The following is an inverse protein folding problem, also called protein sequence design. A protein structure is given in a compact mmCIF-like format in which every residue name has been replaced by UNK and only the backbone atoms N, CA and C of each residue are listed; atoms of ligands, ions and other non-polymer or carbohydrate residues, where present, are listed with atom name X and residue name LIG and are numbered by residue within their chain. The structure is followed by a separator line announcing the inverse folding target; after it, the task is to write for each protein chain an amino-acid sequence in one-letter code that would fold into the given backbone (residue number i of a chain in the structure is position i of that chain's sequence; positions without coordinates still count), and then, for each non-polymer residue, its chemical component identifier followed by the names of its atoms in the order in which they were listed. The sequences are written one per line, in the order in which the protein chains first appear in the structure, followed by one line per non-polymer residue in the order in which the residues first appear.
data_IF_489475359622
#
_entry.id   IF_489475359622
#
_cell.length_a   1.000
_cell.length_b   1.000
_cell.length_c   1.000
_cell.angle_alpha   90.00
_cell.angle_beta   90.00
_cell.angle_gamma   90.00
#
_symmetry.space_group_name_H-M   'P 1'
#
loop_
_entity.id
_entity.type
_entity.pdbx_description
1 polymer ?
#
# COMPACT_ATOMS: atom_id res chain seq x y z
N UNK A 1 -27.25 50.35 -18.95
CA UNK A 1 -26.88 49.43 -17.38
C UNK A 1 -25.17 49.63 -17.62
N UNK A 2 -24.43 50.55 -17.40
CA UNK A 2 -23.29 50.46 -17.24
C UNK A 2 -22.61 49.22 -16.04
N UNK A 3 -21.82 48.52 -16.00
CA UNK A 3 -21.50 47.30 -15.54
C UNK A 3 -19.94 48.18 -14.62
N UNK A 4 -19.33 47.70 -13.15
CA UNK A 4 -18.81 48.13 -11.99
C UNK A 4 -17.28 48.26 -12.93
N UNK A 5 -17.07 47.29 -13.75
CA UNK A 5 -15.85 47.44 -14.95
C UNK A 5 -15.54 48.09 -15.54
N UNK A 6 -16.99 48.33 -16.36
CA UNK A 6 -16.61 49.66 -17.43
C UNK A 6 -16.60 50.85 -16.86
N UNK A 7 -16.91 50.81 -15.67
CA UNK A 7 -16.67 52.37 -15.08
C UNK A 7 -15.88 52.86 -13.99
N UNK A 8 -14.95 51.42 -13.77
CA UNK A 8 -13.18 51.24 -13.38
C UNK A 8 -12.70 51.77 -14.02
N UNK A 9 -12.82 51.06 -15.56
CA UNK A 9 -11.99 50.98 -16.98
C UNK A 9 -12.32 52.91 -17.24
N UNK A 10 -12.94 52.88 -17.30
CA UNK A 10 -13.21 54.67 -17.40
C UNK A 10 -12.68 55.38 -16.42
N UNK A 11 -12.86 55.35 -15.29
CA UNK A 11 -12.01 56.28 -14.39
C UNK A 11 -10.72 56.00 -14.38
N UNK A 12 -10.04 54.56 -14.63
CA UNK A 12 -9.18 54.57 -14.85
C UNK A 12 -7.94 55.41 -16.39
N UNK A 13 -8.83 55.01 -17.44
CA UNK A 13 -8.61 55.44 -18.40
C UNK A 13 -8.46 57.42 -18.03
N UNK A 14 -9.35 57.94 -17.68
CA UNK A 14 -9.31 59.93 -17.45
C UNK A 14 -8.23 59.94 -16.24
N UNK A 15 -7.96 59.05 -15.17
CA UNK A 15 -6.98 59.49 -14.41
C UNK A 15 -5.30 59.08 -15.23
N UNK A 16 -5.36 58.33 -16.24
CA UNK A 16 -4.38 58.11 -16.92
C UNK A 16 -4.10 59.39 -17.76
N UNK A 17 -5.23 60.33 -18.53
CA UNK A 17 -4.79 61.24 -19.20
C UNK A 17 -4.71 62.53 -18.28
N UNK A 18 -4.75 61.98 -17.33
CA UNK A 18 -4.38 63.88 -16.10
C UNK A 18 -5.54 64.11 -15.69
N UNK A 19 -6.58 63.45 -15.60
CA UNK A 19 -7.97 63.74 -14.95
C UNK A 19 -7.71 63.42 -13.47
N UNK A 20 -8.45 64.38 -12.80
CA UNK A 20 -8.78 63.57 -10.89
C UNK A 20 -9.57 62.79 -10.72
N UNK A 21 -9.43 62.29 -9.62
CA UNK A 21 -9.66 60.78 -9.22
C UNK A 21 -10.74 61.12 -8.61
N UNK A 22 -11.52 62.55 -7.96
CA UNK A 22 -12.92 62.65 -7.90
C UNK A 22 -13.63 63.03 -8.55
N UNK A 23 -13.40 63.56 -9.86
CA UNK A 23 -14.42 64.10 -10.98
C UNK A 23 -14.20 63.11 -12.07
N UNK A 24 -13.81 61.82 -11.86
CA UNK A 24 -14.05 60.40 -12.54
C UNK A 24 -15.07 60.11 -11.66
N UNK A 25 -15.05 59.59 -10.60
CA UNK A 25 -15.87 58.98 -9.92
C UNK A 25 -17.09 59.73 -9.40
N UNK A 26 -17.13 60.93 -9.48
CA UNK A 26 -18.79 61.58 -9.16
C UNK A 26 -19.47 61.35 -11.33
N UNK A 27 -18.98 60.79 -11.95
CA UNK A 27 -19.82 60.39 -13.31
C UNK A 27 -20.12 59.23 -12.68
N UNK A 28 -20.06 57.85 -12.04
CA UNK A 28 -20.89 56.88 -11.13
C UNK A 28 -21.08 56.87 -10.28
N UNK A 29 -22.28 57.59 -9.62
CA UNK A 29 -22.36 57.84 -7.99
C UNK A 29 -22.74 56.53 -7.62
N UNK A 30 -23.35 55.55 -8.28
CA UNK A 30 -23.54 54.52 -7.91
C UNK A 30 -22.39 53.64 -7.19
N UNK A 31 -21.58 53.57 -8.12
CA UNK A 31 -20.36 52.83 -7.55
C UNK A 31 -19.08 53.24 -7.32
N UNK A 32 -19.15 54.83 -6.33
CA UNK A 32 -18.62 55.73 -5.70
C UNK A 32 -17.61 54.63 -4.58
N UNK A 33 -18.28 53.93 -3.76
CA UNK A 33 -18.30 53.25 -2.60
C UNK A 33 -17.31 52.09 -2.87
N UNK A 34 -17.36 51.25 -3.88
CA UNK A 34 -16.48 50.13 -4.08
C UNK A 34 -15.51 50.86 -5.28
N UNK A 35 -15.44 51.99 -6.22
CA UNK A 35 -14.13 52.59 -6.82
C UNK A 35 -13.42 52.98 -6.19
N UNK A 36 -13.63 54.39 -5.00
CA UNK A 36 -12.64 55.40 -4.43
C UNK A 36 -11.54 53.90 -4.18
N UNK A 37 -11.70 53.50 -3.06
CA UNK A 37 -10.89 52.33 -2.86
C UNK A 37 -9.60 51.72 -3.93
N UNK A 38 -10.31 51.07 -4.51
CA UNK A 38 -9.56 50.52 -5.72
C UNK A 38 -8.82 51.66 -6.88
N UNK A 39 -9.31 52.39 -6.84
CA UNK A 39 -8.63 53.79 -7.90
C UNK A 39 -7.29 54.17 -6.84
N UNK A 40 -7.67 54.38 -5.68
CA UNK A 40 -6.43 55.28 -4.64
C UNK A 40 -4.95 54.24 -4.70
N UNK A 41 -5.47 53.04 -4.15
CA UNK A 41 -4.60 52.12 -4.59
C UNK A 41 -3.70 51.77 -5.94
N UNK A 42 -4.21 52.39 -7.27
CA UNK A 42 -3.95 52.29 -8.33
C UNK A 42 -3.21 53.39 -8.66
N UNK A 43 -3.46 54.54 -7.93
CA UNK A 43 -2.68 55.85 -7.73
C UNK A 43 -1.42 56.02 -7.28
N UNK A 44 -1.66 55.36 -5.52
CA UNK A 44 -0.38 54.48 -4.85
C UNK A 44 0.81 53.86 -5.45
N UNK A 45 -0.18 53.13 -6.19
CA UNK A 45 1.03 51.96 -7.00
C UNK A 45 1.84 52.44 -7.91
N UNK A 46 1.28 53.11 -8.94
CA UNK A 46 1.88 53.93 -9.85
C UNK A 46 2.69 54.94 -8.94
N UNK A 47 2.53 55.71 -8.63
CA UNK A 47 3.62 56.77 -7.57
C UNK A 47 4.73 55.66 -6.63
N UNK A 48 4.69 54.40 -6.80
CA UNK A 48 5.94 53.72 -6.19
C UNK A 48 6.56 53.14 -7.69
N UNK A 49 5.74 52.97 -8.58
CA UNK A 49 6.82 52.48 -9.85
C UNK A 49 7.89 53.11 -10.49
N UNK A 50 8.98 52.19 -9.95
CA UNK A 50 10.27 52.83 -10.64
C UNK A 50 10.09 53.20 -11.53
N UNK A 51 10.67 54.61 -11.62
CA UNK A 51 11.15 55.07 -13.24
C UNK A 51 11.79 53.97 -13.94
N UNK A 52 11.62 53.91 -15.70
CA UNK A 52 12.35 52.88 -16.50
C UNK A 52 13.76 53.48 -16.13
N UNK A 53 15.04 52.41 -15.96
CA UNK A 53 16.29 52.70 -15.73
C UNK A 53 16.88 53.35 -16.75
N UNK A 54 17.32 54.74 -16.47
CA UNK A 54 17.99 54.96 -17.46
C UNK A 54 19.45 54.61 -17.95
N UNK A 55 19.20 54.88 -19.96
CA UNK A 55 20.12 54.00 -20.48
C UNK A 55 21.74 54.33 -19.95
N UNK A 56 21.98 55.33 -19.01
CA UNK A 56 23.26 55.40 -18.77
C UNK A 56 23.48 54.57 -17.67
N UNK A 57 22.47 54.34 -16.99
CA UNK A 57 22.64 53.35 -15.19
C UNK A 57 22.72 52.07 -15.68
N UNK A 58 22.02 51.69 -17.12
CA UNK A 58 22.42 50.33 -17.38
C UNK A 58 23.63 50.30 -18.21
N UNK A 59 24.21 50.65 -18.97
CA UNK A 59 25.54 51.36 -18.99
C UNK A 59 26.97 50.92 -17.82
N UNK A 60 25.99 51.85 -17.17
CA UNK A 60 26.99 51.18 -15.63
C UNK A 60 27.28 50.17 -15.17
N UNK A 61 26.00 49.66 -15.04
CA UNK A 61 25.35 48.36 -14.63
C UNK A 61 26.34 46.97 -15.78
N UNK A 62 25.89 47.03 -16.94
CA UNK A 62 27.09 46.44 -17.64
C UNK A 62 28.22 46.52 -17.48
N UNK A 63 28.95 47.54 -17.25
CA UNK A 63 30.46 47.31 -17.13
C UNK A 63 30.80 47.30 -15.58
N UNK A 64 30.08 47.95 -15.13
CA UNK A 64 30.59 46.65 -13.22
C UNK A 64 30.52 45.17 -13.39
N UNK A 65 29.39 44.67 -14.50
CA UNK A 65 29.18 43.14 -14.28
C UNK A 65 30.66 42.63 -15.37
N UNK A 66 30.76 43.25 -15.93
CA UNK A 66 31.76 43.10 -17.19
C UNK A 66 33.05 43.18 -16.74
N UNK A 67 33.91 44.08 -15.28
CA UNK A 67 34.70 43.82 -14.86
C UNK A 67 34.77 43.09 -13.56
N UNK A 68 33.60 42.58 -12.98
CA UNK A 68 33.65 41.66 -11.90
C UNK A 68 33.45 40.03 -13.13
N UNK A 69 33.25 40.32 -14.06
CA UNK A 69 33.64 39.11 -15.05
C UNK A 69 34.89 38.85 -15.52
N UNK A 70 35.32 40.16 -15.17
CA UNK A 70 37.10 39.90 -15.96
C UNK A 70 37.91 39.38 -14.25
N UNK A 71 37.22 39.95 -13.50
CA UNK A 71 38.56 39.56 -12.40
C UNK A 71 38.22 38.56 -12.10
N UNK A 72 36.82 37.79 -12.09
CA UNK A 72 36.25 36.50 -11.52
C UNK A 72 37.34 35.59 -13.02
N UNK A 73 37.63 35.67 -13.91
CA UNK A 73 38.43 35.14 -14.91
C UNK A 73 40.20 35.42 -14.54
N UNK A 74 40.56 36.20 -13.95
CA UNK A 74 41.96 36.49 -14.02
C UNK A 74 42.07 35.61 -12.88
N UNK A 75 41.14 35.20 -11.36
CA UNK A 75 41.44 34.80 -10.48
C UNK A 75 41.44 33.14 -10.40
N UNK A 76 41.28 33.16 -11.91
CA UNK A 76 41.33 31.78 -12.22
C UNK A 76 42.64 31.27 -12.87
N UNK A 77 43.32 30.90 -11.63
CA UNK A 77 44.62 29.84 -11.79
C UNK A 77 44.54 28.77 -11.69
N UNK A 78 44.88 28.01 -12.88
CA UNK A 78 44.94 26.45 -13.29
C UNK A 78 44.29 25.66 -12.37
N UNK A 79 43.00 24.74 -12.77
CA UNK A 79 42.77 23.49 -12.55
C UNK A 79 41.72 22.88 -13.08
N UNK A 80 41.80 21.68 -13.38
CA UNK A 80 41.56 20.83 -14.99
C UNK A 80 40.71 20.75 -15.89
N UNK A 81 40.46 20.06 -16.87
CA UNK A 81 39.17 20.03 -17.43
C UNK A 81 37.96 19.78 -16.77
N UNK A 82 37.08 20.40 -17.07
CA UNK A 82 35.91 20.15 -16.90
C UNK A 82 35.36 18.94 -18.08
N UNK A 83 34.74 17.66 -17.40
CA UNK A 83 34.53 16.72 -18.50
C UNK A 83 33.66 17.14 -19.13
N UNK A 84 34.01 17.73 -20.46
CA UNK A 84 32.56 17.88 -21.40
C UNK A 84 31.80 16.65 -21.21
N UNK A 85 30.81 16.46 -21.20
CA UNK A 85 29.82 15.19 -21.21
C UNK A 85 30.25 14.92 -23.28
N UNK A 86 30.94 14.55 -23.85
CA UNK A 86 31.18 14.15 -24.73
C UNK A 86 29.63 14.68 -25.63
N UNK A 87 29.59 15.13 -27.30
CA UNK A 87 29.26 15.44 -27.96
C UNK A 87 28.09 13.96 -28.39
N UNK A 88 28.79 12.76 -28.69
CA UNK A 88 28.45 11.44 -28.49
C UNK A 88 27.13 11.12 -27.21
N UNK A 89 27.71 11.46 -25.80
CA UNK A 89 26.48 11.53 -24.83
C UNK A 89 25.33 12.36 -24.82
N UNK A 90 25.63 13.46 -25.56
CA UNK A 90 24.21 14.39 -25.17
C UNK A 90 23.97 14.08 -26.83
N UNK A 91 23.99 13.78 -27.63
CA UNK A 91 23.41 13.42 -28.99
C UNK A 91 22.88 12.33 -28.42
N UNK A 92 23.35 11.10 -27.74
CA UNK A 92 22.91 9.98 -27.31
C UNK A 92 21.01 10.19 -26.43
N UNK A 93 21.37 11.34 -25.31
CA UNK A 93 20.33 11.71 -24.82
C UNK A 93 19.71 12.30 -25.68
N UNK A 94 19.89 13.23 -26.14
CA UNK A 94 18.94 13.87 -27.08
C UNK A 94 17.88 12.65 -28.06
N UNK A 95 18.47 11.63 -28.54
CA UNK A 95 17.78 10.36 -29.50
C UNK A 95 16.92 9.60 -28.32
N UNK A 96 17.46 9.34 -27.29
CA UNK A 96 16.55 8.82 -26.52
C UNK A 96 15.15 9.91 -25.73
N UNK A 97 15.79 11.03 -25.58
CA UNK A 97 14.79 12.02 -25.14
C UNK A 97 13.30 12.11 -26.74
N UNK A 98 14.31 12.03 -27.90
CA UNK A 98 13.36 11.89 -29.19
C UNK A 98 13.01 10.88 -29.47
N UNK A 99 13.26 9.13 -29.08
CA UNK A 99 12.67 7.97 -29.35
C UNK A 99 11.60 8.19 -28.31
N UNK A 100 11.69 8.40 -26.89
CA UNK A 100 10.79 8.45 -25.67
C UNK A 100 9.94 9.64 -26.17
N UNK A 101 9.78 10.69 -27.28
CA UNK A 101 8.75 11.45 -27.28
C UNK A 101 8.27 10.52 -28.70
N UNK A 102 9.13 10.02 -29.48
CA UNK A 102 8.21 9.45 -30.99
C UNK A 102 7.65 7.99 -30.37
N UNK A 103 8.02 7.18 -29.53
CA UNK A 103 7.30 5.78 -28.98
C UNK A 103 6.24 6.54 -27.80
N UNK A 104 6.30 8.14 -27.34
CA UNK A 104 5.12 8.00 -26.47
C UNK A 104 4.03 8.80 -27.46
N UNK A 105 3.38 8.33 -28.83
CA UNK A 105 2.42 7.93 -29.18
C UNK A 105 1.38 7.00 -28.44
N UNK A 106 0.09 7.66 -28.09
CA UNK A 106 -0.60 7.19 -26.84
C UNK A 106 -1.13 5.54 -26.94
N UNK A 107 -1.04 4.73 -28.20
CA UNK A 107 -0.80 3.52 -28.31
C UNK A 107 0.70 2.71 -27.66
N UNK A 108 1.48 2.98 -27.35
CA UNK A 108 2.76 1.94 -26.77
C UNK A 108 2.05 2.54 -25.43
N UNK A 109 1.97 2.76 -24.82
CA UNK A 109 1.75 2.92 -22.85
C UNK A 109 0.50 2.04 -22.81
N UNK A 110 -0.76 2.13 -23.46
CA UNK A 110 -1.71 1.59 -23.46
C UNK A 110 -1.70 -0.48 -24.06
N UNK A 111 -0.38 -0.43 -25.02
CA UNK A 111 -0.67 -1.66 -25.51
C UNK A 111 0.66 -2.62 -24.43
N UNK A 112 1.71 -1.57 -23.88
CA UNK A 112 2.42 -2.42 -22.96
C UNK A 112 1.46 -2.44 -21.18
N UNK A 113 0.40 -1.57 -21.16
CA UNK A 113 -0.55 -2.09 -20.26
C UNK A 113 -0.70 -3.75 -19.31
N UNK A 114 -1.40 -3.93 -21.18
CA UNK A 114 -1.78 -5.31 -21.17
C UNK A 114 -0.97 -6.66 -21.58
N UNK A 115 0.56 -6.03 -21.39
CA UNK A 115 1.81 -6.89 -22.17
C UNK A 115 2.02 -8.04 -21.05
N UNK A 116 2.22 -9.42 -21.54
CA UNK A 116 2.87 -10.55 -20.75
C UNK A 116 4.35 -10.74 -20.46
N UNK A 117 4.63 -11.69 -19.38
CA UNK A 117 5.84 -11.90 -19.28
C UNK A 117 6.17 -12.92 -20.85
N UNK A 118 7.47 -12.50 -21.23
CA UNK A 118 8.20 -12.56 -22.85
C UNK A 118 7.51 -11.67 -23.67
N UNK A 119 6.78 -11.17 -23.62
CA UNK A 119 6.24 -10.09 -24.49
C UNK A 119 7.47 -8.96 -24.71
N UNK A 120 7.97 -8.13 -26.01
CA UNK A 120 8.59 -7.20 -26.11
C UNK A 120 7.93 -6.04 -25.66
N UNK A 121 7.04 -5.60 -24.90
CA UNK A 121 6.72 -4.46 -24.20
C UNK A 121 6.51 -4.93 -22.77
N UNK A 122 6.90 -5.91 -22.26
CA UNK A 122 6.63 -5.86 -20.93
C UNK A 122 7.82 -5.53 -19.78
N UNK A 123 8.86 -5.62 -20.15
CA UNK A 123 9.89 -4.51 -19.43
C UNK A 123 9.67 -2.89 -19.11
N UNK A 124 8.35 -2.78 -20.60
CA UNK A 124 8.09 -1.13 -20.77
C UNK A 124 6.73 -1.25 -19.40
N UNK A 125 6.03 -1.90 -19.60
CA UNK A 125 5.13 -2.26 -18.49
C UNK A 125 5.84 -2.09 -17.02
N UNK A 126 7.12 -3.51 -16.82
CA UNK A 126 7.76 -2.96 -15.48
C UNK A 126 8.13 -1.70 -15.31
N UNK A 127 9.19 -1.28 -15.99
CA UNK A 127 9.47 -0.04 -15.93
C UNK A 127 8.84 1.24 -15.57
N UNK A 128 6.92 1.13 -16.12
CA UNK A 128 6.46 2.31 -15.55
C UNK A 128 5.63 1.93 -14.45
N UNK A 129 5.39 0.51 -13.68
CA UNK A 129 5.16 0.24 -12.10
C UNK A 129 6.06 0.64 -11.73
N UNK A 130 7.38 0.79 -12.05
CA UNK A 130 8.39 1.60 -11.01
C UNK A 130 8.72 3.05 -11.02
N UNK A 131 8.53 3.58 -11.72
CA UNK A 131 7.93 4.81 -12.21
C UNK A 131 7.34 5.14 -11.17
N UNK A 132 5.92 4.42 -11.08
CA UNK A 132 4.42 4.95 -10.22
C UNK A 132 4.80 4.77 -9.14
N UNK A 133 5.57 3.60 -8.79
CA UNK A 133 5.96 3.11 -6.94
C UNK A 133 6.92 4.85 -6.60
N UNK A 134 7.92 5.26 -7.37
CA UNK A 134 8.54 5.99 -7.01
C UNK A 134 8.27 7.08 -6.80
N UNK A 135 7.30 7.73 -7.52
CA UNK A 135 6.25 8.77 -7.41
C UNK A 135 5.18 8.85 -6.24
N UNK A 136 5.07 7.90 -5.73
CA UNK A 136 3.95 7.91 -4.30
C UNK A 136 4.75 7.76 -3.40
N UNK A 137 4.74 8.82 -2.52
CA UNK A 137 5.59 9.12 -1.75
C UNK A 137 4.93 9.30 -0.20
N UNK A 138 3.21 8.86 -0.15
CA UNK A 138 2.54 8.17 1.13
C UNK A 138 3.00 7.02 0.98
N UNK A 139 3.18 6.28 2.23
CA UNK A 139 3.49 4.77 2.55
C UNK A 139 2.39 3.71 2.07
N UNK A 140 1.19 4.07 3.02
CA UNK A 140 0.23 3.19 2.73
C UNK A 140 0.04 2.92 1.60
N UNK A 141 -0.56 4.32 0.63
CA UNK A 141 -0.94 4.43 -0.57
C UNK A 141 0.11 3.52 -1.77
N UNK A 142 1.28 3.90 -1.14
CA UNK A 142 2.51 2.97 -2.12
C UNK A 142 2.14 1.67 -2.45
N UNK A 143 2.04 1.07 -0.54
CA UNK A 143 1.83 -0.12 -0.48
C UNK A 143 0.32 -1.02 -0.99
N UNK A 144 -0.10 -0.21 -1.21
CA UNK A 144 -1.99 -0.30 -2.02
C UNK A 144 -1.37 -0.74 -3.46
N UNK A 145 -0.61 0.35 -4.00
CA UNK A 145 -0.67 0.51 -5.06
C UNK A 145 0.40 -0.97 -5.52
N UNK A 146 1.67 -1.56 -4.25
CA UNK A 146 2.54 -2.25 -4.63
C UNK A 146 1.85 -3.43 -4.94
N UNK A 147 0.71 -3.81 -3.49
CA UNK A 147 -0.23 -5.08 -3.30
C UNK A 147 -0.89 -4.92 -5.17
N UNK A 148 -2.00 -3.82 -5.34
CA UNK A 148 -2.34 -3.94 -6.71
C UNK A 148 -1.42 -4.19 -8.22
N UNK A 149 -0.30 -4.01 -8.34
CA UNK A 149 0.85 -4.45 -9.47
C UNK A 149 1.37 -6.26 -9.15
N UNK A 150 1.16 -6.53 -7.79
CA UNK A 150 1.49 -8.46 -7.30
C UNK A 150 0.47 -9.08 -7.78
N UNK A 151 -0.61 -8.55 -7.36
CA UNK A 151 -2.22 -9.33 -8.29
C UNK A 151 -2.30 -9.36 -9.38
N UNK A 152 -1.73 -8.37 -10.31
CA UNK A 152 -1.92 -8.67 -11.77
C UNK A 152 -0.48 -9.12 -11.65
N UNK A 153 0.56 -9.39 -11.07
CA UNK A 153 1.67 -10.53 -11.34
C UNK A 153 1.18 -11.51 -11.90
N UNK A 154 0.16 -11.87 -10.57
CA UNK A 154 -0.83 -13.30 -10.11
C UNK A 154 -1.33 -13.52 -11.50
N UNK A 155 -2.17 -12.71 -11.89
CA UNK A 155 -3.44 -12.54 -13.17
C UNK A 155 -2.60 -13.06 -14.03
N UNK A 156 -1.48 -12.58 -14.53
CA UNK A 156 -0.58 -12.77 -15.59
C UNK A 156 -0.46 -13.79 -15.73
N UNK A 157 0.61 -14.82 -14.62
CA UNK A 157 1.02 -16.37 -14.23
C UNK A 157 -0.53 -16.73 -14.82
N UNK A 158 -1.50 -16.62 -14.21
CA UNK A 158 -2.63 -17.55 -14.71
C UNK A 158 -3.25 -17.45 -16.00
N UNK A 159 -3.17 -16.41 -16.37
CA UNK A 159 -3.14 -16.06 -18.50
C UNK A 159 -2.22 -16.70 -18.85
N UNK A 160 -0.94 -16.81 -18.85
CA UNK A 160 -0.23 -17.94 -19.32
C UNK A 160 -0.13 -19.21 -18.92
N UNK A 161 -0.20 -19.82 -18.10
CA UNK A 161 -1.13 -20.97 -17.84
C UNK A 161 -2.17 -21.47 -18.38
N UNK A 162 -3.48 -20.65 -18.86
CA UNK A 162 -4.52 -20.86 -19.14
C UNK A 162 -4.33 -21.38 -21.00
N UNK A 163 -2.75 -20.18 -21.54
CA UNK A 163 -3.11 -19.92 -23.06
C UNK A 163 -1.64 -21.31 -22.96
N UNK A 164 -0.98 -21.80 -22.34
CA UNK A 164 -0.27 -22.95 -22.06
C UNK A 164 1.10 -22.53 -22.99
N UNK A 165 1.43 -20.89 -22.44
CA UNK A 165 2.46 -20.38 -22.61
C UNK A 165 3.63 -20.68 -22.24
N UNK A 166 4.98 -20.95 -22.74
CA UNK A 166 6.36 -21.44 -21.57
C UNK A 166 7.23 -20.03 -21.28
N UNK A 167 7.10 -19.45 -20.73
CA UNK A 167 7.64 -18.17 -20.30
C UNK A 167 8.26 -18.27 -18.71
N UNK A 168 9.26 -17.41 -18.33
CA UNK A 168 9.48 -17.18 -17.02
C UNK A 168 9.05 -15.92 -16.42
N UNK A 169 8.61 -16.35 -15.03
CA UNK A 169 7.70 -15.22 -14.81
C UNK A 169 8.11 -15.73 -13.16
N UNK A 170 7.95 -14.59 -12.32
CA UNK A 170 8.16 -13.81 -11.02
C UNK A 170 6.88 -13.24 -10.21
N UNK A 171 6.42 -13.80 -9.15
CA UNK A 171 5.35 -13.31 -8.61
C UNK A 171 5.56 -13.77 -6.80
N UNK A 172 4.77 -12.79 -6.10
CA UNK A 172 5.10 -12.87 -4.76
C UNK A 172 3.42 -13.97 -4.45
N UNK A 173 2.69 -14.73 -3.16
CA UNK A 173 2.22 -15.36 -2.78
C UNK A 173 2.40 -15.89 -1.58
N UNK A 174 0.97 -16.93 -1.16
CA UNK A 174 0.69 -17.30 -0.07
C UNK A 174 0.95 -19.02 -0.44
N UNK A 175 2.12 -19.41 0.04
CA UNK A 175 2.50 -21.25 0.42
C UNK A 175 1.76 -22.19 0.71
N UNK A 176 1.12 -22.87 -0.01
CA UNK A 176 0.30 -23.77 1.15
C UNK A 176 -0.02 -25.76 -0.44
N UNK A 177 0.28 -26.51 0.76
CA UNK A 177 0.30 -27.79 0.85
C UNK A 177 -1.06 -28.64 1.07
N UNK A 178 -2.01 -28.76 -0.02
CA UNK A 178 -2.72 -29.43 0.16
C UNK A 178 -2.99 -30.42 -0.53
N UNK A 179 -3.25 -32.03 0.15
CA UNK A 179 -3.16 -33.10 -0.41
C UNK A 179 -2.14 -33.91 -1.36
N UNK A 180 -1.39 -33.23 -0.54
CA UNK A 180 0.43 -33.36 -1.72
C UNK A 180 0.59 -32.67 -2.94
N UNK A 181 -0.42 -31.91 -3.50
CA UNK A 181 -0.04 -31.05 -4.13
C UNK A 181 0.15 -29.33 -3.93
N UNK A 182 1.08 -28.76 -4.42
CA UNK A 182 1.93 -27.50 -4.08
C UNK A 182 1.40 -26.54 -4.78
N UNK A 183 0.38 -25.44 -4.20
CA UNK A 183 -0.49 -23.73 -4.96
C UNK A 183 0.55 -22.80 -4.19
N UNK A 184 0.78 -21.77 -5.02
CA UNK A 184 0.81 -20.21 -4.51
C UNK A 184 -0.36 -19.23 -4.77
N UNK A 185 -0.86 -19.26 -3.81
CA UNK A 185 -1.98 -18.35 -4.19
C UNK A 185 -2.88 -19.30 -5.52
N UNK A 186 -2.90 -20.02 -4.86
CA UNK A 186 -3.96 -20.84 -6.19
C UNK A 186 -3.52 -21.63 -7.61
N UNK A 187 -2.23 -20.69 -7.80
CA UNK A 187 -1.29 -21.89 -8.87
C UNK A 187 -0.80 -22.62 -8.76
N UNK A 188 -1.23 -23.70 -9.27
CA UNK A 188 -0.27 -25.27 -8.80
C UNK A 188 1.24 -24.81 -9.57
N UNK A 189 2.41 -25.54 -8.28
CA UNK A 189 3.37 -25.39 -8.38
C UNK A 189 3.87 -26.48 -8.73
N UNK A 190 5.19 -26.71 -9.22
CA UNK A 190 6.05 -28.15 -8.86
C UNK A 190 7.50 -27.44 -8.52
N UNK A 191 7.74 -27.68 -6.96
CA UNK A 191 9.21 -27.80 -6.65
C UNK A 191 10.54 -28.64 -7.19
N UNK A 192 11.96 -28.32 -7.08
CA UNK A 192 12.69 -29.17 -7.29
C UNK A 192 12.84 -29.81 -6.23
N UNK A 193 13.49 -30.83 -6.15
CA UNK A 193 13.33 -32.30 -4.72
C UNK A 193 14.16 -31.89 -3.40
N UNK A 194 15.31 -30.97 -3.95
CA UNK A 194 15.86 -30.35 -3.03
C UNK A 194 15.60 -29.05 -2.28
N UNK A 195 14.35 -28.96 -2.43
CA UNK A 195 13.95 -27.29 -1.64
C UNK A 195 13.24 -27.96 -0.49
N UNK A 196 13.86 -26.59 0.79
CA UNK A 196 13.16 -26.71 1.68
C UNK A 196 11.78 -26.21 1.66
N UNK A 197 10.56 -27.05 2.13
CA UNK A 197 9.07 -26.90 2.00
C UNK A 197 8.63 -25.14 3.16
N UNK A 198 7.89 -24.40 2.83
CA UNK A 198 7.84 -23.69 3.83
C UNK A 198 6.77 -24.48 4.49
N UNK A 199 5.77 -23.47 5.38
CA UNK A 199 4.55 -23.79 6.31
C UNK A 199 4.00 -23.38 5.21
N UNK A 200 2.40 -24.24 5.38
CA UNK A 200 1.22 -23.68 4.77
C UNK A 200 0.88 -22.30 5.27
N UNK A 201 0.91 -21.11 4.51
CA UNK A 201 0.06 -19.87 4.26
C UNK A 201 1.73 -18.95 4.59
N UNK A 202 2.32 -19.72 4.36
CA UNK A 202 4.05 -18.40 4.06
C UNK A 202 3.78 -17.80 3.13
N UNK A 203 4.20 -16.38 3.61
CA UNK A 203 4.46 -15.78 2.50
C UNK A 203 5.75 -16.24 1.58
N UNK A 204 5.71 -16.03 0.24
CA UNK A 204 6.66 -16.58 -0.85
C UNK A 204 7.12 -15.26 -1.30
N UNK A 205 7.91 -15.54 -2.22
CA UNK A 205 8.34 -14.88 -3.73
C UNK A 205 9.02 -15.91 -4.59
N UNK A 206 9.03 -16.48 -5.37
CA UNK A 206 9.09 -17.13 -6.37
C UNK A 206 9.72 -16.82 -7.98
N UNK A 207 10.20 -17.49 -8.43
CA UNK A 207 10.75 -17.75 -9.46
C UNK A 207 9.96 -18.90 -10.60
N UNK A 208 10.10 -18.99 -11.62
CA UNK A 208 9.32 -20.64 -12.58
C UNK A 208 9.08 -20.09 -13.54
N UNK A 209 9.22 -21.61 -14.50
CA UNK A 209 8.53 -21.66 -15.84
C UNK A 209 7.11 -21.84 -16.11
N UNK A 210 6.52 -21.17 -16.63
CA UNK A 210 4.57 -21.83 -17.04
C UNK A 210 5.02 -22.60 -18.27
N UNK A 211 4.05 -23.23 -18.51
CA UNK A 211 3.79 -24.92 -19.30
C UNK A 211 2.37 -24.97 -19.88
N UNK A 212 2.26 -25.89 -20.64
CA UNK A 212 0.95 -26.05 -21.24
C UNK A 212 0.19 -26.92 -20.44
N UNK A 213 0.37 -27.33 -19.84
CA UNK A 213 0.09 -28.51 -18.59
C UNK A 213 -0.62 -27.68 -17.52
N UNK A 214 -0.77 -26.64 -17.07
CA UNK A 214 -1.26 -25.88 -16.30
C UNK A 214 -0.67 -25.37 -14.62
N UNK A 215 0.94 -26.08 -14.38
CA UNK A 215 1.56 -25.88 -13.87
C UNK A 215 2.86 -24.81 -13.84
N UNK A 216 3.45 -24.29 -12.58
CA UNK A 216 4.33 -23.95 -12.64
C UNK A 216 5.79 -24.42 -11.90
N UNK A 217 6.68 -24.47 -12.90
CA UNK A 217 8.04 -25.36 -12.94
C UNK A 217 9.00 -24.60 -11.89
N UNK A 218 8.85 -24.31 -10.11
CA UNK A 218 9.41 -23.31 -9.57
C UNK A 218 11.13 -23.63 -9.99
N UNK A 219 12.02 -22.46 -10.16
CA UNK A 219 13.49 -22.37 -10.18
C UNK A 219 13.97 -21.85 -8.44
N UNK A 220 12.91 -20.58 -8.22
CA UNK A 220 13.69 -20.22 -6.88
C UNK A 220 12.73 -19.64 -6.25
N UNK A 221 12.91 -20.36 -4.65
CA UNK A 221 11.55 -19.92 -3.36
C UNK A 221 12.61 -19.04 -2.53
N UNK A 222 12.02 -17.99 -1.96
CA UNK A 222 12.56 -17.15 -1.12
C UNK A 222 11.25 -16.81 -0.17
N UNK A 223 11.15 -17.45 1.45
CA UNK A 223 10.85 -16.35 2.61
C UNK A 223 10.68 -15.02 2.20
N UNK A 224 9.74 -14.46 2.75
CA UNK A 224 8.95 -12.80 3.39
C UNK A 224 8.93 -13.05 3.86
N UNK A 225 9.53 -12.15 4.94
CA UNK A 225 9.09 -11.37 6.19
C UNK A 225 7.86 -11.46 6.87
N UNK A 226 7.66 -12.37 8.09
CA UNK A 226 6.10 -12.38 8.42
C UNK A 226 5.17 -10.50 8.69
N UNK A 227 4.33 -10.87 8.30
CA UNK A 227 3.42 -9.54 8.38
C UNK A 227 3.79 -8.81 6.26
N UNK A 228 4.53 -9.56 5.69
CA UNK A 228 4.34 -8.91 4.06
C UNK A 228 3.04 -9.37 3.39
N UNK A 229 2.66 -8.44 2.73
CA UNK A 229 1.34 -8.50 2.25
C UNK A 229 1.48 -8.56 0.25
N UNK A 230 1.05 -10.19 0.59
CA UNK A 230 1.38 -10.55 -0.79
C UNK A 230 0.05 -10.80 -1.35
N UNK A 231 -0.56 -11.69 -2.62
CA UNK A 231 -1.99 -12.02 -3.04
C UNK A 231 -2.19 -13.13 -2.37
N UNK A 232 -4.13 -13.08 -2.60
CA UNK A 232 -3.97 -14.25 -1.31
C UNK A 232 -4.45 -15.34 -3.00
N UNK A 233 -4.55 -14.11 -4.31
CA UNK A 233 -5.16 -15.50 -5.20
C UNK A 233 -5.96 -15.96 -5.22
N UNK A 234 -6.55 -17.07 -5.62
CA UNK A 234 -7.72 -18.02 -5.74
C UNK A 234 -7.65 -19.50 -4.67
N UNK A 235 -8.98 -19.29 -3.92
CA UNK A 235 -8.81 -20.29 -2.68
C UNK A 235 -8.87 -21.58 -3.45
N UNK A 236 -8.00 -22.84 -2.61
CA UNK A 236 -7.67 -24.07 -3.19
C UNK A 236 -9.11 -24.90 -2.63
N UNK A 237 -9.49 -25.78 -3.93
CA UNK A 237 -10.32 -26.79 -3.57
C UNK A 237 -9.85 -27.73 -2.94
N UNK A 238 -10.49 -27.84 -1.80
CA UNK A 238 -10.42 -29.44 -0.50
C UNK A 238 -11.09 -30.29 -0.92
N UNK A 239 -11.48 -31.12 -0.87
CA UNK A 239 -12.02 -32.78 -0.69
C UNK A 239 -12.10 -33.07 0.36
N UNK A 240 -13.03 -32.43 0.80
CA UNK A 240 -13.77 -33.03 2.32
C UNK A 240 -13.90 -34.66 1.97
N UNK A 241 -14.05 -35.51 2.22
CA UNK A 241 -14.41 -36.75 2.17
C UNK A 241 -15.45 -36.78 3.65
N UNK A 242 -16.70 -37.03 3.26
CA UNK A 242 -17.67 -36.59 4.17
C UNK A 242 -17.42 -37.86 4.93
N UNK A 243 -17.67 -37.43 6.53
CA UNK A 243 -17.58 -39.01 7.14
C UNK A 243 -18.76 -39.34 7.29
N UNK A 244 -19.05 -40.71 6.98
CA UNK A 244 -20.77 -41.39 6.42
C UNK A 244 -20.53 -41.68 8.15
N UNK A 245 -21.27 -40.83 9.33
CA UNK A 245 -21.70 -41.49 10.36
C UNK A 245 -22.42 -42.65 10.32
N UNK A 246 -21.54 -43.85 10.08
CA UNK A 246 -21.82 -45.51 10.55
C UNK A 246 -23.02 -45.27 11.81
N UNK A 247 -24.39 -45.27 11.42
CA UNK A 247 -25.53 -45.24 11.69
C UNK A 247 -26.14 -46.92 11.69
N UNK A 248 -24.99 -47.63 12.53
CA UNK A 248 -25.87 -48.84 12.73
C UNK A 248 -26.91 -49.05 13.53
N UNK A 249 -28.17 -48.53 12.89
CA UNK A 249 -29.61 -49.21 13.43
C UNK A 249 -29.86 -50.35 13.04
N UNK A 250 -30.34 -51.28 13.29
CA UNK A 250 -30.98 -52.86 13.20
C UNK A 250 -32.07 -52.64 12.32
N UNK A 251 -32.42 -53.48 10.97
CA UNK A 251 -33.29 -53.81 10.21
C UNK A 251 -34.86 -53.45 10.91
N UNK A 252 -35.53 -52.89 10.42
CA UNK A 252 -36.87 -53.65 10.17
C UNK A 252 -37.61 -53.07 8.78
N UNK A 253 -37.59 -54.55 8.13
CA UNK A 253 -38.23 -54.01 6.76
C UNK A 253 -40.10 -53.70 6.71
N UNK A 254 -40.59 -53.10 6.21
CA UNK A 254 -41.43 -52.97 5.62
C UNK A 254 -41.56 -51.88 4.26
N UNK A 255 -41.76 -52.38 3.16
CA UNK A 255 -42.09 -52.08 2.20
C UNK A 255 -42.97 -51.29 1.43
N UNK A 256 -42.77 -49.69 1.08
CA UNK A 256 -43.88 -48.97 -0.07
C UNK A 256 -43.05 -48.50 -0.52
N UNK A 257 -44.09 -48.89 -2.19
CA UNK A 257 -42.99 -48.34 -3.12
C UNK A 257 -43.89 -47.06 -3.84
N UNK A 258 -43.62 -46.21 -3.61
CA UNK A 258 -43.40 -43.93 -3.98
C UNK A 258 -42.34 -43.64 -4.00
N UNK A 259 -42.16 -43.53 -5.16
CA UNK A 259 -41.04 -42.53 -5.53
C UNK A 259 -40.85 -41.15 -5.04
N UNK A 260 -40.33 -40.30 -4.74
CA UNK A 260 -38.53 -40.24 -5.29
C UNK A 260 -38.10 -38.50 -4.85
N UNK A 261 -37.60 -38.17 -3.83
CA UNK A 261 -37.47 -37.30 -3.34
C UNK A 261 -35.86 -37.46 -2.62
N UNK A 262 -34.74 -37.91 -4.27
CA UNK A 262 -33.48 -38.35 -4.17
C UNK A 262 -32.88 -36.52 -3.61
N UNK A 263 -32.98 -36.51 -2.54
CA UNK A 263 -31.85 -35.73 -1.77
C UNK A 263 -30.38 -35.85 -2.30
N UNK A 264 -30.17 -35.19 -3.56
CA UNK A 264 -28.80 -35.27 -4.16
C UNK A 264 -28.55 -34.42 -2.93
N UNK A 265 -27.14 -35.18 -2.26
CA UNK A 265 -26.19 -34.75 -1.60
C UNK A 265 -25.19 -34.22 -2.41
N UNK A 266 -25.55 -32.84 -2.48
CA UNK A 266 -24.69 -31.25 -3.39
C UNK A 266 -23.62 -31.75 -2.64
N UNK A 267 -22.20 -32.44 -3.21
CA UNK A 267 -21.36 -32.40 -2.81
C UNK A 267 -20.54 -30.66 -2.28
N UNK A 268 -20.94 -30.27 -1.13
CA UNK A 268 -20.03 -29.27 -1.30
C UNK A 268 -18.84 -28.66 -1.24
N UNK A 269 -18.40 -28.30 -2.81
CA UNK A 269 -16.83 -28.15 -2.49
C UNK A 269 -16.60 -27.18 -1.46
N UNK A 270 -15.30 -27.45 -0.55
CA UNK A 270 -15.24 -26.58 0.34
C UNK A 270 -13.36 -25.66 -0.47
N UNK A 271 -13.41 -24.83 0.09
CA UNK A 271 -11.79 -24.48 -0.45
C UNK A 271 -11.22 -23.59 1.24
N UNK A 272 -9.84 -24.10 1.06
CA UNK A 272 -8.78 -23.53 2.19
C UNK A 272 -8.01 -22.50 1.92
N UNK A 273 -8.19 -21.09 2.10
CA UNK A 273 -7.20 -20.15 1.86
C UNK A 273 -6.95 -19.56 3.51
N UNK A 274 -5.38 -19.39 3.66
CA UNK A 274 -4.28 -19.15 4.23
C UNK A 274 -4.05 -17.58 3.87
N UNK A 275 -3.52 -16.89 5.13
CA UNK A 275 -3.19 -15.10 4.37
C UNK A 275 -3.14 -14.38 6.34
N UNK A 276 -3.20 -13.20 5.81
CA UNK A 276 -2.80 -12.31 7.02
C UNK A 276 -4.33 -11.14 6.65
N UNK A 277 -4.86 -10.74 7.83
CA UNK A 277 -5.94 -10.18 7.75
C UNK A 277 -5.19 -8.44 7.62
N UNK A 278 -5.89 -7.88 6.33
CA UNK A 278 -5.72 -6.26 6.30
C UNK A 278 -6.71 -6.03 6.43
N UNK A 279 -7.75 -5.64 6.49
CA UNK A 279 -9.14 -5.34 7.18
C UNK A 279 -9.86 -6.25 8.12
N UNK A 280 -11.13 -5.42 8.59
CA UNK A 280 -12.42 -6.02 9.52
C UNK A 280 -13.28 -5.26 9.42
N UNK A 281 -14.45 -5.74 8.58
CA UNK A 281 -15.94 -4.90 8.82
C UNK A 281 -16.53 -5.66 9.47
N UNK A 282 -18.04 -4.83 9.87
CA UNK A 282 -19.28 -5.48 10.26
C UNK A 282 -19.69 -7.11 9.39
N UNK A 283 -19.45 -7.33 8.14
CA UNK A 283 -19.94 -8.05 7.45
C UNK A 283 -18.85 -8.90 6.25
N UNK A 284 -17.71 -8.85 6.77
CA UNK A 284 -16.30 -9.81 6.02
C UNK A 284 -15.16 -9.02 6.63
N UNK A 285 -13.86 -9.67 6.40
CA UNK A 285 -12.34 -9.88 6.58
C UNK A 285 -11.73 -10.05 5.15
N UNK A 286 -10.59 -8.15 4.83
CA UNK A 286 -9.98 -8.21 3.76
C UNK A 286 -8.79 -9.64 3.86
N UNK A 287 -8.69 -10.57 3.87
CA UNK A 287 -7.45 -11.41 3.51
C UNK A 287 -6.72 -11.46 2.59
N UNK A 288 -5.37 -10.90 2.66
CA UNK A 288 -4.02 -10.32 1.07
C UNK A 288 -5.09 -10.34 -0.07
N UNK A 289 -6.07 -8.89 0.60
CA UNK A 289 -6.73 -8.11 -0.79
C UNK A 289 -8.18 -8.98 -1.03
N UNK A 290 -8.29 -10.43 -0.70
CA UNK A 290 -9.57 -10.86 -0.89
C UNK A 290 -10.70 -10.84 0.22
N UNK A 291 -11.59 -10.31 -0.74
CA UNK A 291 -12.90 -10.27 0.59
C UNK A 291 -13.51 -11.75 0.64
N UNK A 292 -13.96 -11.85 2.05
CA UNK A 292 -14.09 -13.05 3.10
C UNK A 292 -15.25 -12.90 4.04
N UNK A 293 -16.46 -13.55 3.53
CA UNK A 293 -17.97 -12.63 3.95
C UNK A 293 -17.86 -14.04 5.59
N UNK A 294 -18.18 -13.02 6.40
CA UNK A 294 -18.56 -13.98 7.86
C UNK A 294 -19.77 -14.66 7.89
N UNK A 295 -20.35 -14.85 6.90
CA UNK A 295 -21.99 -15.07 7.17
C UNK A 295 -21.73 -16.49 7.90
N UNK A 296 -22.57 -16.83 9.21
CA UNK A 296 -22.54 -17.69 10.07
C UNK A 296 -21.53 -18.68 10.04
N UNK A 297 -20.06 -18.06 10.08
CA UNK A 297 -19.01 -18.61 10.05
C UNK A 297 -18.57 -18.95 11.71
N UNK A 298 -17.85 -20.12 11.48
CA UNK A 298 -17.52 -20.84 13.11
C UNK A 298 -16.22 -19.89 13.52
N UNK A 299 -15.63 -18.97 13.82
CA UNK A 299 -14.90 -18.76 14.59
C UNK A 299 -14.07 -18.95 15.55
N UNK A 300 -12.92 -19.58 15.20
CA UNK A 300 -12.50 -20.32 16.65
C UNK A 300 -10.58 -19.30 16.84
N UNK A 301 -11.01 -18.60 18.35
CA UNK A 301 -9.98 -17.54 18.07
C UNK A 301 -10.42 -15.65 17.78
N UNK A 302 -9.40 -15.34 17.51
CA UNK A 302 -9.81 -13.74 17.71
C UNK A 302 -9.06 -13.43 16.19
N UNK A 303 -9.72 -12.54 14.92
CA UNK A 303 -9.36 -12.24 14.15
C UNK A 303 -9.33 -10.48 14.39
N UNK A 304 -7.91 -10.05 14.34
CA UNK A 304 -7.26 -9.52 14.00
C UNK A 304 -6.25 -8.39 13.38
N UNK A 305 -6.59 -7.43 12.74
CA UNK A 305 -5.40 -6.68 11.44
C UNK A 305 -4.17 -7.16 11.56
N UNK A 306 -3.22 -7.47 10.74
CA UNK A 306 -2.14 -7.84 10.57
C UNK A 306 -1.62 -9.52 11.17
N UNK A 307 -3.07 -10.37 11.74
CA UNK A 307 -2.44 -11.53 11.79
C UNK A 307 -2.96 -12.79 10.61
N UNK A 308 -1.86 -13.62 10.89
CA UNK A 308 -2.30 -14.73 9.89
C UNK A 308 -3.56 -15.85 10.74
N UNK A 309 -4.30 -16.34 9.56
CA UNK A 309 -5.67 -16.60 9.61
C UNK A 309 -5.67 -18.01 8.66
N UNK A 310 -6.65 -19.00 9.36
CA UNK A 310 -7.02 -20.35 7.97
C UNK A 310 -8.30 -19.94 8.32
N UNK A 311 -8.90 -20.12 6.87
CA UNK A 311 -10.76 -19.85 6.31
C UNK A 311 -11.14 -20.92 5.33
N UNK A 312 -11.60 -21.96 5.94
CA UNK A 312 -11.89 -23.17 5.31
C UNK A 312 -13.87 -22.09 4.58
N UNK A 313 -14.12 -22.00 3.35
CA UNK A 313 -15.29 -21.63 3.26
C UNK A 313 -16.15 -22.40 1.74
N UNK A 314 -16.91 -22.03 1.36
CA UNK A 314 -16.97 -22.11 -0.37
C UNK A 314 -17.27 -20.78 -1.49
N UNK A 315 -17.38 -21.07 -2.18
CA UNK A 315 -18.20 -19.47 -3.29
C UNK A 315 -19.30 -20.10 -3.41
N UNK A 316 -20.59 -18.49 -2.92
CA UNK A 316 -21.91 -18.25 -3.20
C UNK A 316 -22.41 -18.79 -4.99
N UNK A 317 -23.17 -18.89 -5.85
CA UNK A 317 -23.35 -18.36 -7.02
C UNK A 317 -23.05 -17.16 -7.66
N UNK A 318 -22.95 -16.26 -6.83
CA UNK A 318 -22.74 -14.97 -7.18
C UNK A 318 -21.05 -14.80 -7.10
N UNK A 319 -20.48 -15.48 -7.04
CA UNK A 319 -18.81 -15.68 -6.82
C UNK A 319 -18.40 -15.10 -5.54
N UNK A 320 -19.09 -15.17 -4.34
CA UNK A 320 -18.43 -14.64 -3.37
C UNK A 320 -17.80 -15.79 -2.30
N UNK A 321 -16.79 -15.73 -1.74
CA UNK A 321 -16.56 -16.45 -1.21
C UNK A 321 -16.69 -16.11 0.81
N UNK A 322 -17.65 -17.28 0.67
CA UNK A 322 -18.42 -17.31 2.14
C UNK A 322 -17.29 -18.37 3.48
N UNK A 323 -16.92 -17.63 4.29
CA UNK A 323 -16.50 -18.03 5.36
C UNK A 323 -17.66 -19.62 6.08
N UNK A 324 -17.01 -20.72 6.18
CA UNK A 324 -17.51 -21.73 7.24
C UNK A 324 -17.01 -21.98 8.66
N UNK A 325 -15.33 -22.13 8.31
CA UNK A 325 -14.94 -21.87 9.93
C UNK A 325 -13.41 -20.60 9.52
N UNK A 326 -13.09 -20.26 10.45
CA UNK A 326 -11.84 -19.66 10.92
C UNK A 326 -11.35 -19.47 11.75
N UNK A 327 -10.08 -20.13 11.54
CA UNK A 327 -9.02 -20.38 12.96
C UNK A 327 -8.48 -19.16 12.51
N UNK A 328 -8.50 -18.47 14.18
CA UNK A 328 -7.87 -16.98 14.44
C UNK A 328 -6.53 -17.06 15.24
N UNK A 329 -6.27 -15.92 15.57
CA UNK A 329 -4.94 -15.67 16.61
C UNK A 329 -5.34 -16.52 18.01
N UNK A 330 -4.55 -16.83 18.96
CA UNK A 330 -4.83 -17.19 20.17
C UNK A 330 -4.93 -15.11 21.18
N UNK A 331 -4.43 -14.43 20.65
CA UNK A 331 -4.57 -13.25 20.99
C UNK A 331 -3.98 -12.14 20.04
N UNK A 332 -4.35 -10.85 20.03
CA UNK A 332 -4.13 -10.08 19.46
C UNK A 332 -2.98 -9.39 19.83
N UNK A 333 -1.34 -9.48 18.78
CA UNK A 333 -1.05 -8.05 19.02
C UNK A 333 -1.16 -7.01 20.11
N UNK A 334 -0.73 -6.45 21.35
CA UNK A 334 -0.86 -5.19 21.53
C UNK A 334 0.06 -3.94 20.86
N UNK A 335 -0.49 -2.98 20.26
CA UNK A 335 0.53 -1.88 19.30
C UNK A 335 1.45 -1.35 20.75
N UNK A 336 2.39 -1.74 20.90
CA UNK A 336 3.65 -1.23 21.23
C UNK A 336 3.74 0.97 21.31
N UNK A 337 2.58 1.32 21.18
CA UNK A 337 2.90 2.88 21.03
C UNK A 337 4.25 3.40 21.67
N UNK A 338 4.94 3.70 20.90
CA UNK A 338 6.16 4.30 21.79
C UNK A 338 5.81 5.81 21.73
N UNK A 339 5.51 5.88 23.11
CA UNK A 339 4.86 7.10 24.17
C UNK A 339 5.04 8.65 23.50
N UNK A 340 4.28 9.50 23.09
CA UNK A 340 4.51 10.67 23.50
C UNK A 340 2.94 11.24 23.87
N UNK A 341 2.98 11.91 24.90
CA UNK A 341 1.62 12.40 25.24
C UNK A 341 1.17 13.90 24.52
N UNK A 342 0.05 13.76 23.60
CA UNK A 342 -0.68 14.90 23.21
C UNK A 342 -1.93 14.46 22.97
N UNK A 343 -2.56 15.22 23.49
CA UNK A 343 -4.59 14.80 23.82
C UNK A 343 -4.72 15.19 22.32
N UNK A 344 -5.18 14.77 21.17
CA UNK A 344 -6.28 14.71 20.48
C UNK A 344 -6.99 13.49 20.18
N UNK A 345 -8.37 13.90 20.68
CA UNK A 345 -9.03 12.42 20.31
C UNK A 345 -9.57 12.37 18.91
N UNK A 346 -8.99 11.53 18.05
CA UNK A 346 -9.40 10.80 17.09
C UNK A 346 -9.29 9.04 16.88
N UNK A 347 -10.06 8.45 18.06
CA UNK A 347 -9.91 6.90 17.68
C UNK A 347 -10.35 6.29 16.71
N UNK A 348 -9.28 5.86 15.79
CA UNK A 348 -9.70 4.70 14.71
C UNK A 348 -10.58 3.34 15.57
N UNK A 349 -11.65 3.37 15.09
CA UNK A 349 -12.09 1.93 15.95
C UNK A 349 -11.28 0.88 14.95
N UNK A 350 -10.23 0.35 16.21
CA UNK A 350 -10.31 -1.40 16.03
C UNK A 350 -10.79 -2.09 16.33
N UNK A 351 -12.00 -2.64 15.13
CA UNK A 351 -13.23 -3.50 15.06
C UNK A 351 -12.54 -4.87 15.55
N UNK A 352 -12.94 -5.55 16.73
CA UNK A 352 -12.32 -6.59 16.60
C UNK A 352 -13.63 -7.78 17.17
N UNK A 353 -13.21 -8.94 15.73
CA UNK A 353 -14.58 -9.59 16.43
C UNK A 353 -14.26 -10.76 16.95
N UNK A 354 -14.90 -11.36 18.25
CA UNK A 354 -14.07 -12.27 19.05
C UNK A 354 -15.41 -13.84 18.52
N UNK A 355 -14.85 -14.77 18.83
CA UNK A 355 -16.13 -16.07 18.63
C UNK A 355 -16.41 -16.06 20.26
N UNK A 356 -17.77 -16.63 20.33
CA UNK A 356 -19.17 -17.05 21.43
C UNK A 356 -18.57 -18.42 21.62
N UNK A 357 -17.15 -18.57 22.66
CA UNK A 357 -17.91 -19.88 23.60
C UNK A 357 -18.32 -19.74 24.64
N UNK A 358 -18.96 -20.49 24.60
CA UNK A 358 -20.31 -20.73 25.33
C UNK A 358 -19.24 -21.34 26.99
N UNK A 359 -19.12 -20.83 27.96
CA UNK A 359 -18.67 -21.05 29.20
C UNK A 359 -19.44 -20.75 30.59
N UNK A 360 -20.36 -21.18 31.21
CA UNK A 360 -21.16 -19.91 32.56
C UNK A 360 -20.72 -20.70 33.68
N UNK A 361 -20.32 -19.29 34.20
CA UNK A 361 -20.20 -19.57 35.56
C UNK A 361 -20.29 -18.13 36.05
N UNK A 362 -21.34 -17.65 36.59
CA UNK A 362 -22.00 -16.52 37.56
C UNK A 362 -20.95 -16.24 38.85
N UNK A 363 -20.27 -15.47 39.30
CA UNK A 363 -20.31 -14.83 40.71
C UNK A 363 -20.12 -13.36 40.71
N UNK A 364 -21.15 -12.45 40.84
CA UNK A 364 -21.70 -11.83 42.04
C UNK A 364 -20.46 -10.58 41.69
N UNK A 365 -21.15 -9.01 41.83
CA UNK A 365 -20.41 -8.14 42.21
C UNK A 365 -20.20 -8.31 43.63
N UNK A 366 -18.61 -8.00 44.55
CA UNK A 366 -18.87 -7.12 45.72
C UNK A 366 -17.65 -5.95 45.68
N UNK A 367 -18.22 -4.82 45.95
CA UNK A 367 -17.30 -3.81 45.85
C UNK A 367 -16.47 -4.03 47.89
N UNK A 368 -15.04 -3.42 47.92
CA UNK A 368 -15.07 -3.24 49.24
C UNK A 368 -13.29 -2.29 48.84
N UNK A 369 -12.64 -1.28 49.05
CA UNK A 369 -11.95 -0.58 49.25
C UNK A 369 -11.57 -0.72 50.65
N UNK A 370 -10.89 -1.22 50.66
CA UNK A 370 -9.59 -0.83 52.15
C UNK A 370 -8.18 -0.75 51.94
N UNK A 371 -7.95 0.57 51.91
CA UNK A 371 -6.90 1.12 52.35
C UNK A 371 -6.32 0.44 54.23
N UNK A 372 -5.26 0.03 53.82
CA UNK A 372 -4.58 0.15 54.97
C UNK A 372 -2.82 0.33 54.91
N UNK A 373 -2.44 1.56 55.83
CA UNK A 373 -1.03 1.59 55.70
C UNK A 373 -0.84 0.97 57.16
N UNK A 374 0.22 0.29 57.11
CA UNK A 374 0.92 0.48 58.66
C UNK A 374 2.70 0.14 57.96
N UNK A 375 3.46 1.73 59.02
CA UNK A 375 4.82 1.33 59.12
C UNK A 375 4.88 0.60 60.34
N UNK A 376 6.59 0.38 60.43
CA UNK A 376 7.04 0.48 61.75
C UNK A 376 8.33 -0.45 62.00
N UNK A 377 9.37 0.38 61.64
CA UNK A 377 10.25 -0.03 62.19
C UNK A 377 11.55 -0.93 62.61
N UNK A 378 12.73 -1.03 62.02
CA UNK A 378 14.01 -1.37 63.05
C UNK A 378 14.71 -2.62 63.23
N UNK A 379 15.84 -2.99 63.01
CA UNK A 379 17.42 -2.75 63.60
C UNK A 379 18.37 -3.95 62.86
N UNK A 380 19.25 -2.82 62.31
CA UNK A 380 20.87 -3.42 62.23
C UNK A 380 21.80 -4.74 62.59
N UNK A 381 22.67 -4.44 61.77
CA UNK A 381 23.85 -5.08 62.28
C UNK A 381 24.34 -6.16 62.40
N UNK A 382 24.83 -7.31 61.51
CA UNK A 382 26.93 -6.65 61.67
C UNK A 382 27.47 -8.01 60.48
N UNK A 383 28.85 -7.21 60.33
CA UNK A 383 29.96 -7.59 59.42
C UNK A 383 29.79 -8.92 59.12
N UNK A 384 31.01 -8.57 58.20
CA UNK A 384 31.62 -10.59 57.60
C UNK A 384 33.01 -10.13 56.69
N UNK A 385 33.82 -9.18 56.28
CA UNK A 385 34.39 -9.61 55.55
C UNK A 385 35.11 -10.87 54.65
N UNK A 386 35.49 -11.28 53.68
CA UNK A 386 36.58 -11.58 52.91
C UNK A 386 37.19 -11.18 51.87
N UNK A 387 38.30 -10.89 51.64
CA UNK A 387 39.36 -10.62 50.71
C UNK A 387 39.46 -11.81 49.43
N UNK A 388 39.51 -11.45 48.50
CA UNK A 388 40.12 -12.72 47.58
C UNK A 388 40.64 -11.94 46.29
N UNK A 389 42.24 -11.21 46.05
CA UNK A 389 42.98 -11.08 45.11
C UNK A 389 43.65 -12.18 44.14
N UNK A 390 44.16 -11.47 43.17
CA UNK A 390 45.20 -11.62 41.88
C UNK A 390 44.70 -12.56 41.03
N UNK A 391 44.61 -12.41 39.55
CA UNK A 391 45.67 -11.97 38.85
C UNK A 391 45.72 -13.00 37.52
N UNK A 392 45.67 -12.02 36.55
CA UNK A 392 46.57 -12.00 35.44
C UNK A 392 47.23 -13.08 34.88
N UNK A 393 47.41 -12.80 33.35
CA UNK A 393 48.10 -13.42 32.78
C UNK A 393 47.85 -13.92 30.95
N UNK A 394 48.18 -12.77 30.08
CA UNK A 394 48.43 -12.99 28.69
C UNK A 394 49.78 -14.33 28.28
N UNK A 395 49.57 -13.94 26.90
CA UNK A 395 50.15 -14.74 26.34
C UNK A 395 49.77 -16.18 25.18
N UNK A 396 49.41 -16.39 23.95
CA UNK A 396 50.30 -16.09 23.24
C UNK A 396 50.07 -15.62 22.13
#
# INVERSE_FOLDING_TARGET
MTNLFDALEFCLREIEEGGDLETAVTRFPEFKDELLPILETSVKARAMAAPEPSQDAVRRSRSRVMQRAAELREMRIVVPQRRAIPLFQRLAISFTLAAVFLLSGNGLLSASASALPGEQLYPVKRGWESVRLFFIFDAEARELLANEFENERLHEASELLVEGRHEVIEFAGVFMLVNGQTYISGLSVILPADMQLPENGDAVIVSGRTNAQGYVELITLELLPDGSVVPAGNPVEIEVESHQTDNNAPSASTSDPNQSGAATATKTVEYEVKGTIESISETGIVLNGMDVYLQNANIIGKLCVGSKIEVIGYYDPEGRFIALEIEGASSCPSILGTGNSSNDSNTLPSTVIQGSNSENSNDEESSTNDNNNSDDDDNDDDDGDNSGKGGGGDDD
#
